data_IF_546478042456
#
_entry.id   IF_546478042456
#
_cell.length_a   1.000
_cell.length_b   1.000
_cell.length_c   1.000
_cell.angle_alpha   90.00
_cell.angle_beta   90.00
_cell.angle_gamma   90.00
#
_symmetry.space_group_name_H-M   'P 1'
#
loop_
_entity.id
_entity.type
_entity.pdbx_description
1 polymer ?
#
# COMPACT_ATOMS: atom_id res chain seq x y z
N UNK A 1 -25.58 19.69 -5.32
CA UNK A 1 -24.87 19.43 -6.07
C UNK A 1 -24.71 17.74 -6.46
N UNK A 2 -24.40 17.04 -7.13
CA UNK A 2 -24.14 16.10 -7.79
C UNK A 2 -23.55 15.01 -6.98
N UNK A 3 -24.31 13.89 -6.55
CA UNK A 3 -23.07 12.89 -5.62
C UNK A 3 -21.62 12.37 -6.58
N UNK A 4 -20.86 12.82 -5.93
CA UNK A 4 -19.75 12.03 -6.20
C UNK A 4 -19.48 10.62 -6.10
N UNK A 5 -19.00 9.28 -6.94
CA UNK A 5 -18.92 7.90 -6.73
C UNK A 5 -17.62 8.31 -7.06
N UNK A 6 -17.42 7.14 -6.20
CA UNK A 6 -15.64 6.39 -6.41
C UNK A 6 -15.31 6.12 -7.45
N UNK A 7 -14.69 6.32 -8.38
CA UNK A 7 -13.87 5.27 -9.30
C UNK A 7 -13.06 4.51 -8.24
N UNK A 8 -13.39 3.26 -8.40
CA UNK A 8 -12.76 2.12 -7.78
C UNK A 8 -11.51 1.31 -8.72
N UNK A 9 -11.49 1.89 -10.14
CA UNK A 9 -10.47 1.49 -11.08
C UNK A 9 -9.19 2.43 -11.19
N UNK A 10 -9.64 3.64 -11.21
CA UNK A 10 -8.43 4.82 -11.02
C UNK A 10 -7.90 4.91 -9.39
N UNK A 11 -8.69 4.40 -8.12
CA UNK A 11 -8.24 4.47 -6.77
C UNK A 11 -7.57 3.15 -6.73
N UNK A 12 -8.18 2.04 -7.70
CA UNK A 12 -6.86 0.88 -7.43
C UNK A 12 -5.70 1.12 -8.22
N UNK A 13 -5.46 2.36 -9.36
CA UNK A 13 -4.33 2.32 -9.77
C UNK A 13 -3.51 3.02 -8.56
N UNK A 14 -4.38 3.91 -7.96
CA UNK A 14 -3.49 4.69 -6.80
C UNK A 14 -2.56 3.96 -5.80
N UNK A 15 -3.77 3.06 -5.40
CA UNK A 15 -3.06 2.09 -4.42
C UNK A 15 -1.93 1.29 -5.11
N UNK A 16 -1.85 1.04 -6.03
CA UNK A 16 -0.92 0.10 -7.30
C UNK A 16 0.68 0.92 -7.33
N UNK A 17 0.65 2.35 -7.34
CA UNK A 17 1.18 3.32 -7.37
C UNK A 17 2.02 3.46 -6.13
N UNK A 18 1.75 3.61 -5.03
CA UNK A 18 1.45 3.62 -3.86
C UNK A 18 2.43 2.77 -3.57
N UNK A 19 1.97 1.61 -3.35
CA UNK A 19 2.48 0.34 -3.64
C UNK A 19 4.03 -0.07 -4.20
N UNK A 20 4.10 0.49 -5.27
CA UNK A 20 5.28 0.63 -6.29
C UNK A 20 6.06 1.67 -5.48
N UNK A 21 6.01 2.85 -5.01
CA UNK A 21 7.07 4.25 -4.99
C UNK A 21 6.23 4.47 -3.80
N UNK A 22 6.17 4.14 -2.85
CA UNK A 22 6.25 4.78 -1.30
C UNK A 22 7.21 4.50 -0.22
N UNK A 23 8.14 5.21 0.30
CA UNK A 23 9.18 5.22 1.04
C UNK A 23 8.50 4.93 2.34
N UNK A 24 7.44 5.73 3.07
CA UNK A 24 6.74 5.41 4.05
C UNK A 24 6.42 4.00 4.12
N UNK A 25 5.83 3.23 3.17
CA UNK A 25 4.79 2.16 3.09
C UNK A 25 6.19 1.10 3.12
N UNK A 26 7.21 1.13 2.11
CA UNK A 26 8.64 0.14 2.56
C UNK A 26 9.46 0.41 3.93
N UNK A 27 9.21 1.58 4.23
CA UNK A 27 9.88 1.62 6.03
C UNK A 27 9.15 0.48 6.51
N UNK A 28 7.40 0.59 6.58
CA UNK A 28 6.61 0.28 7.61
C UNK A 28 7.08 -1.16 7.32
N UNK A 29 6.44 -1.94 5.81
CA UNK A 29 5.90 -2.90 5.37
C UNK A 29 7.99 -4.35 6.21
N UNK A 30 9.26 -3.09 5.83
CA UNK A 30 10.25 -3.62 6.05
C UNK A 30 10.15 -4.24 7.42
N UNK A 31 9.77 -3.24 8.59
CA UNK A 31 9.59 -2.99 9.97
C UNK A 31 8.93 -4.09 10.57
N UNK A 32 7.73 -4.37 10.14
CA UNK A 32 6.64 -4.87 10.28
C UNK A 32 6.91 -6.83 10.00
N UNK A 33 7.50 -6.93 9.11
CA UNK A 33 7.74 -8.68 8.61
C UNK A 33 9.10 -9.17 9.13
N UNK A 34 9.76 -7.86 9.53
CA UNK A 34 11.64 -7.89 10.05
C UNK A 34 11.99 -9.00 9.27
N UNK A 35 11.79 -8.82 8.08
CA UNK A 35 12.51 -9.35 6.87
C UNK A 35 13.89 -9.36 6.74
N UNK A 36 14.99 -10.07 7.37
CA UNK A 36 15.92 -10.12 6.89
C UNK A 36 16.49 -10.33 5.72
N UNK A 37 15.83 -9.23 4.59
CA UNK A 37 16.81 -9.30 3.19
C UNK A 37 17.86 -8.83 3.51
N UNK A 38 18.83 -9.61 3.67
CA UNK A 38 20.71 -9.91 4.60
C UNK A 38 21.23 -9.15 4.10
N UNK A 39 20.49 -7.16 2.89
CA UNK A 39 21.81 -6.56 3.19
C UNK A 39 21.20 -4.94 4.30
N UNK A 40 19.99 -5.04 5.34
CA UNK A 40 19.83 -4.61 5.87
C UNK A 40 20.27 -5.12 7.11
N UNK A 41 21.08 -4.09 7.88
CA UNK A 41 21.46 -4.62 9.14
C UNK A 41 20.60 -4.53 10.28
N UNK A 42 19.41 -4.56 10.14
CA UNK A 42 18.33 -4.97 10.86
C UNK A 42 17.76 -3.01 10.92
N UNK A 43 18.34 -2.32 10.55
CA UNK A 43 17.60 -1.24 10.63
C UNK A 43 16.85 -0.66 9.12
N UNK A 44 15.94 -0.82 9.26
CA UNK A 44 15.09 -0.10 8.05
C UNK A 44 14.65 1.05 8.17
N UNK A 45 14.79 1.98 8.54
CA UNK A 45 14.88 3.62 8.65
C UNK A 45 16.08 4.21 8.23
N UNK A 46 17.26 3.44 8.11
CA UNK A 46 18.17 4.02 7.29
C UNK A 46 18.81 3.33 6.34
N UNK A 47 18.51 2.67 5.65
CA UNK A 47 18.66 0.96 4.59
C UNK A 47 18.27 1.41 3.54
N UNK A 48 18.50 2.74 2.81
CA UNK A 48 17.92 3.03 1.67
C UNK A 48 18.89 2.69 0.10
N UNK A 49 19.48 2.14 -0.11
CA UNK A 49 20.22 1.01 -1.13
C UNK A 49 19.55 -0.39 -1.22
N UNK A 50 19.25 -1.18 -0.61
CA UNK A 50 18.55 -2.20 -0.82
C UNK A 50 16.74 -2.39 -0.37
N UNK A 51 15.98 -1.46 -0.31
CA UNK A 51 14.62 -1.39 0.19
C UNK A 51 14.72 -1.42 -1.35
N UNK A 52 14.08 -2.30 -2.31
CA UNK A 52 13.65 -2.58 -3.91
C UNK A 52 12.50 -1.49 -3.57
N UNK A 53 12.21 -0.95 -4.94
CA UNK A 53 11.34 0.53 -5.32
C UNK A 53 10.12 -0.16 -4.91
N UNK A 54 10.29 -1.14 -4.94
CA UNK A 54 8.31 -1.87 -4.94
C UNK A 54 8.32 -3.23 -3.84
N UNK A 55 7.48 -2.89 -2.95
CA UNK A 55 7.39 -3.95 -2.03
C UNK A 55 6.27 -5.08 -3.04
N UNK A 56 6.61 -6.24 -2.42
CA UNK A 56 5.58 -7.29 -3.23
C UNK A 56 4.26 -7.48 -2.45
N UNK A 57 2.98 -7.72 -3.29
CA UNK A 57 1.64 -7.98 -3.09
C UNK A 57 1.75 -8.59 -2.00
N UNK A 58 2.45 -9.90 -1.89
CA UNK A 58 2.46 -10.72 -1.05
C UNK A 58 3.41 -10.09 0.66
N UNK A 59 4.15 -9.34 0.58
CA UNK A 59 4.55 -8.31 1.67
C UNK A 59 3.27 -7.59 2.13
N UNK A 60 2.58 -6.98 1.52
CA UNK A 60 1.75 -6.09 1.78
C UNK A 60 0.42 -6.99 2.12
N UNK A 61 0.32 -7.89 1.91
CA UNK A 61 -1.16 -8.69 2.21
C UNK A 61 -0.75 -9.24 3.22
N UNK A 62 0.65 -9.50 3.71
CA UNK A 62 1.01 -9.97 5.51
C UNK A 62 0.30 -8.65 6.27
N UNK A 63 1.03 -7.47 5.91
CA UNK A 63 0.72 -6.41 7.07
C UNK A 63 -0.81 -6.37 7.11
N UNK A 64 -1.42 -6.61 6.01
CA UNK A 64 -2.92 -6.33 6.43
C UNK A 64 -3.90 -7.57 6.71
N UNK A 65 -2.77 -8.71 6.74
CA UNK A 65 -3.33 -9.67 7.18
C UNK A 65 -4.72 -10.55 6.14
N UNK A 66 -4.31 -9.92 5.36
CA UNK A 66 -5.21 -10.75 3.57
C UNK A 66 -4.22 -11.66 2.70
N UNK A 67 -5.71 -11.81 1.63
CA UNK A 67 -4.60 -13.61 0.84
C UNK A 67 -4.08 -12.02 -0.14
N UNK A 68 -2.90 -12.55 -1.15
CA UNK A 68 -2.13 -11.78 -1.87
C UNK A 68 -3.16 -11.44 -3.08
N UNK A 69 -4.52 -12.42 -3.11
CA UNK A 69 -5.47 -11.93 -4.28
C UNK A 69 -6.42 -10.67 -3.73
N UNK A 70 -6.77 -10.50 -2.74
CA UNK A 70 -7.30 -9.26 -2.12
C UNK A 70 -6.78 -8.27 -2.62
N UNK A 71 -5.16 -8.19 -1.89
CA UNK A 71 -4.57 -6.95 -2.67
C UNK A 71 -4.27 -6.41 -4.04
N UNK A 72 -4.36 -7.78 -5.27
CA UNK A 72 -4.70 -7.71 -6.32
C UNK A 72 -6.08 -7.24 -6.65
N UNK A 73 -6.90 -7.41 -6.15
CA UNK A 73 -8.96 -6.96 -6.43
C UNK A 73 -8.22 -5.66 -6.09
N UNK A 74 -8.00 -5.27 -5.54
CA UNK A 74 -8.39 -3.89 -4.84
C UNK A 74 -6.97 -2.98 -5.51
N UNK A 75 -6.08 -3.28 -6.13
CA UNK A 75 -5.00 -2.50 -7.16
C UNK A 75 -5.84 -2.48 -8.57
N UNK A 76 -6.86 -3.47 -8.85
CA UNK A 76 -7.29 -3.35 -10.05
C UNK A 76 -8.79 -2.69 -9.94
N UNK A 77 -9.33 -2.51 -8.67
CA UNK A 77 -10.95 -2.11 -8.74
C UNK A 77 -11.51 -2.93 -8.89
N UNK A 78 -11.21 -4.31 -8.75
CA UNK A 78 -12.49 -4.96 -8.88
C UNK A 78 -13.06 -5.43 -7.62
N UNK A 79 -12.79 -4.78 -6.44
CA UNK A 79 -13.49 -5.42 -5.01
C UNK A 79 -13.14 -4.03 -4.20
N UNK A 80 -14.35 -3.01 -4.01
CA UNK A 80 -13.94 -2.16 -3.21
C UNK A 80 -12.87 -2.47 -2.04
N UNK A 81 -12.49 -1.59 -1.93
CA UNK A 81 -11.53 -1.76 -0.25
C UNK A 81 -12.31 -1.07 0.89
N UNK A 82 -12.73 -1.52 2.10
CA UNK A 82 -13.17 -1.07 3.04
C UNK A 82 -12.84 -0.10 3.55
N UNK A 83 -13.13 0.95 4.75
CA UNK A 83 -12.67 2.18 5.17
C UNK A 83 -11.56 2.23 5.92
N UNK A 84 -11.70 0.98 6.73
CA UNK A 84 -10.76 0.53 7.95
C UNK A 84 -9.58 0.26 7.11
N UNK A 85 -9.38 -0.73 6.14
CA UNK A 85 -8.08 -0.71 5.33
C UNK A 85 -7.51 0.30 4.29
N UNK A 86 -8.37 1.05 3.75
CA UNK A 86 -8.22 3.05 3.32
C UNK A 86 -7.64 3.29 4.35
N UNK A 87 -8.40 3.47 5.53
CA UNK A 87 -7.38 4.38 6.52
C UNK A 87 -5.93 3.82 6.99
N UNK A 88 -5.98 2.32 6.86
CA UNK A 88 -4.89 2.09 7.72
C UNK A 88 -3.80 1.96 6.46
N UNK A 89 -4.17 1.66 5.19
CA UNK A 89 -3.19 2.49 3.81
C UNK A 89 -2.46 3.49 4.05
N UNK A 90 -3.39 4.34 4.30
CA UNK A 90 -3.06 5.74 4.43
C UNK A 90 -2.14 6.01 5.89
N UNK A 91 -2.47 5.36 6.92
CA UNK A 91 -1.75 5.25 7.50
C UNK A 91 -0.15 4.98 7.56
N UNK A 92 -0.23 3.82 6.72
CA UNK A 92 1.09 3.43 6.71
C UNK A 92 2.23 3.73 5.37
N UNK A 93 1.48 4.62 4.90
CA UNK A 93 2.04 5.60 3.43
C UNK A 93 2.04 6.96 4.08
N UNK A 94 1.99 7.29 4.89
CA UNK A 94 1.51 8.83 5.56
C UNK A 94 0.92 10.04 4.40
N UNK A 95 0.24 9.43 4.08
CA UNK A 95 -0.66 10.04 2.93
C UNK A 95 -2.44 10.37 3.84
N UNK A 96 -3.09 11.11 2.74
CA UNK A 96 -4.84 11.25 3.15
C UNK A 96 -5.56 10.27 2.16
N UNK A 97 -6.79 10.38 2.42
CA UNK A 97 -7.89 9.59 1.38
C UNK A 97 -7.97 10.65 0.51
N UNK A 98 -8.02 11.82 0.37
CA UNK A 98 -7.92 12.24 -0.61
C UNK A 98 -6.90 12.15 -1.52
N UNK A 99 -5.87 11.59 -1.32
CA UNK A 99 -4.68 11.56 -2.22
C UNK A 99 -5.05 10.18 -2.69
N UNK A 100 -5.19 9.69 -2.31
CA UNK A 100 -5.77 8.07 -3.20
C UNK A 100 -7.36 8.13 -3.97
N UNK A 101 -8.39 8.38 -3.11
CA UNK A 101 -9.80 8.40 -3.59
C UNK A 101 -10.00 9.00 -4.77
N UNK A 102 -9.75 8.50 -6.17
CA UNK A 102 -10.50 9.61 -6.95
C UNK A 102 -12.14 9.55 -7.35
N UNK A 103 -12.90 10.23 -7.47
CA UNK A 103 -13.95 10.54 -7.84
C UNK A 103 -14.36 10.24 -9.75
N UNK A 104 -15.31 10.30 -9.95
CA UNK A 104 -15.96 10.84 -11.28
C UNK A 104 -16.49 11.70 -11.14
#
# INVERSE_FOLDING_TARGET
MARKYINWEKTGKNLQILRADNLALRKYVCRELNYDKGDCSGDCDTCKYDMDTNISRTELAKVFNVSDSVIFNWENGITPVDLEDMLFYCQLAEVTLDDIVVYD
#
